data_IF_842981741982
#
_entry.id   IF_842981741982
#
_cell.length_a   1.000
_cell.length_b   1.000
_cell.length_c   1.000
_cell.angle_alpha   90.00
_cell.angle_beta   90.00
_cell.angle_gamma   90.00
#
_symmetry.space_group_name_H-M   'P 1'
#
loop_
_entity.id
_entity.type
_entity.pdbx_description
1 polymer ?
#
# COMPACT_ATOMS: atom_id res chain seq x y z
N UNK A 1 16.29 -13.84 2.95
CA UNK A 1 16.46 -13.83 1.32
C UNK A 1 16.06 -12.89 0.14
N UNK A 2 16.29 -11.31 0.09
CA UNK A 2 15.66 -10.46 -0.31
C UNK A 2 15.19 -10.61 -2.08
N UNK A 3 14.14 -10.47 -2.82
CA UNK A 3 14.08 -10.59 -4.11
C UNK A 3 14.82 -9.10 -4.36
N UNK A 4 15.93 -9.83 -5.21
CA UNK A 4 16.87 -8.73 -5.88
C UNK A 4 16.10 -7.72 -6.74
N UNK A 5 16.43 -6.45 -6.11
CA UNK A 5 16.08 -5.27 -6.38
C UNK A 5 16.02 -5.01 -7.93
N UNK A 6 16.65 -5.72 -8.81
CA UNK A 6 16.94 -5.90 -10.26
C UNK A 6 15.66 -6.53 -10.54
N UNK A 7 14.80 -7.67 -10.07
CA UNK A 7 13.42 -7.47 -10.61
C UNK A 7 12.31 -7.36 -10.17
N UNK A 8 12.54 -6.21 -9.78
CA UNK A 8 11.56 -4.99 -9.24
C UNK A 8 11.74 -3.64 -10.13
N UNK A 9 11.15 -3.96 -11.03
CA UNK A 9 11.86 -2.61 -12.63
C UNK A 9 11.60 -1.65 -11.98
N UNK A 10 10.40 -1.19 -11.54
CA UNK A 10 9.58 0.16 -11.00
C UNK A 10 10.92 0.87 -10.40
N UNK A 11 11.13 -0.14 -8.93
CA UNK A 11 11.97 0.79 -8.02
C UNK A 11 12.56 -0.80 -7.09
N UNK A 12 14.18 -0.65 -7.46
CA UNK A 12 14.97 -1.42 -7.15
C UNK A 12 15.16 -0.95 -5.02
N UNK A 13 15.16 0.51 -4.90
CA UNK A 13 15.04 0.45 -3.30
C UNK A 13 14.09 1.10 -2.75
N UNK A 14 12.68 0.36 -3.12
CA UNK A 14 11.44 0.61 -2.20
C UNK A 14 11.77 -1.31 -1.80
N UNK A 15 11.50 -1.08 -0.80
CA UNK A 15 11.25 -2.78 -0.05
C UNK A 15 9.85 -3.03 -0.49
N UNK A 16 9.19 -4.44 0.12
CA UNK A 16 7.91 -4.47 0.04
C UNK A 16 7.09 -3.68 0.75
N UNK A 17 6.26 -2.90 -0.11
CA UNK A 17 4.65 -2.61 0.68
C UNK A 17 3.37 -2.99 -0.10
N UNK A 18 2.71 -2.60 1.09
CA UNK A 18 1.00 -2.61 0.52
C UNK A 18 0.89 -4.20 0.91
N UNK A 19 1.16 -4.74 1.36
CA UNK A 19 0.61 -6.54 1.15
C UNK A 19 -0.56 -6.63 1.36
N UNK A 20 -1.51 -6.09 2.28
CA UNK A 20 -2.94 -6.13 2.28
C UNK A 20 -3.99 -5.36 2.37
N UNK A 21 -4.82 -4.95 2.50
CA UNK A 21 -5.90 -4.42 2.49
C UNK A 21 -7.25 -4.88 3.05
N UNK A 22 -7.79 -4.37 4.31
CA UNK A 22 -9.24 -4.71 4.63
C UNK A 22 -8.87 -5.69 6.56
N UNK A 23 -9.93 -6.53 5.89
CA UNK A 23 -10.07 -7.00 7.66
C UNK A 23 -9.21 -8.48 7.69
N UNK A 24 -8.83 -9.37 8.46
CA UNK A 24 -8.40 -10.53 9.26
C UNK A 24 -9.05 -10.58 10.04
N UNK A 25 -9.97 -10.30 10.49
CA UNK A 25 -11.18 -10.56 11.31
C UNK A 25 -12.11 -10.86 10.57
N UNK A 26 -12.80 -12.26 10.68
CA UNK A 26 -13.81 -12.39 9.87
C UNK A 26 -13.99 -12.15 8.81
N UNK A 27 -13.31 -12.21 7.84
CA UNK A 27 -13.68 -11.52 6.30
C UNK A 27 -14.82 -12.61 5.63
N UNK A 28 -15.43 -12.52 4.72
CA UNK A 28 -16.42 -12.95 4.06
C UNK A 28 -15.92 -13.56 2.91
N UNK A 29 -14.85 -12.53 1.81
CA UNK A 29 -14.03 -12.91 0.67
C UNK A 29 -12.32 -12.39 1.05
N UNK A 30 -12.05 -13.22 0.67
CA UNK A 30 -10.37 -13.11 0.39
C UNK A 30 -10.41 -12.85 -1.31
N UNK A 31 -9.51 -11.90 -1.35
CA UNK A 31 -9.58 -11.55 -2.32
C UNK A 31 -7.89 -11.76 -2.93
N UNK A 32 -7.21 -12.29 -3.99
CA UNK A 32 -5.43 -12.03 -4.09
C UNK A 32 -5.65 -11.59 -5.60
N UNK A 33 -5.10 -10.49 -5.38
CA UNK A 33 -4.80 -9.22 -6.57
C UNK A 33 -3.43 -8.68 -6.68
N UNK A 34 -3.10 -8.57 -8.58
CA UNK A 34 -2.06 -8.31 -8.85
C UNK A 34 -1.71 -7.17 -8.61
N UNK A 35 -0.66 -6.19 -8.31
CA UNK A 35 -0.18 -5.13 -7.87
C UNK A 35 -0.63 -4.44 -9.08
N UNK A 36 -1.04 -3.20 -9.05
CA UNK A 36 -1.46 -2.01 -9.45
C UNK A 36 -1.16 -0.83 -8.73
N UNK A 37 -0.91 -0.12 -9.84
CA UNK A 37 -0.66 1.64 -9.47
C UNK A 37 0.70 1.80 -8.04
N UNK A 38 0.64 3.22 -7.95
CA UNK A 38 1.68 3.58 -6.76
C UNK A 38 0.83 3.80 -5.61
N UNK A 39 -0.31 4.08 -5.59
CA UNK A 39 -0.73 4.63 -4.04
C UNK A 39 -0.19 3.95 -2.80
N UNK A 40 0.24 2.28 -2.79
CA UNK A 40 -0.07 1.59 -1.88
C UNK A 40 1.40 1.99 -1.78
N UNK A 41 2.03 2.98 -1.88
CA UNK A 41 3.68 3.30 -1.71
C UNK A 41 3.70 4.46 -0.02
N UNK A 42 2.27 5.18 -0.77
CA UNK A 42 2.02 6.27 0.61
C UNK A 42 1.09 5.49 1.20
N UNK A 43 0.31 4.81 1.04
CA UNK A 43 -0.83 4.08 2.08
C UNK A 43 -0.08 3.15 2.98
N UNK A 44 0.60 2.65 2.22
CA UNK A 44 1.30 1.00 2.71
C UNK A 44 -0.07 0.10 2.66
N UNK A 45 -0.95 0.13 2.08
CA UNK A 45 -2.21 -0.95 1.70
C UNK A 45 -2.38 -1.47 0.21
N UNK A 46 -2.69 -2.57 0.37
CA UNK A 46 -2.87 -3.59 -1.13
C UNK A 46 -3.94 -2.41 -1.89
N UNK A 47 -3.68 -2.18 -3.40
CA UNK A 47 -4.54 -1.69 -4.15
C UNK A 47 -5.36 -0.58 -3.90
N UNK A 48 -4.69 0.64 -3.15
CA UNK A 48 -5.04 1.82 -2.75
C UNK A 48 -5.79 3.17 -3.85
N UNK A 49 -5.11 2.57 -4.76
CA UNK A 49 -5.75 3.81 -6.06
C UNK A 49 -7.27 2.57 -6.66
N UNK A 50 -7.24 3.36 -7.59
CA UNK A 50 -8.65 2.77 -8.82
C UNK A 50 -9.20 1.86 -8.41
N UNK A 51 -8.49 0.84 -8.87
CA UNK A 51 -8.88 -0.97 -9.20
C UNK A 51 -9.52 -1.20 -7.68
N UNK A 52 -8.60 -0.47 -6.85
CA UNK A 52 -9.23 -1.12 -5.67
C UNK A 52 -10.62 -0.06 -5.05
N UNK A 53 -10.84 0.65 -5.83
CA UNK A 53 -12.41 1.67 -5.18
C UNK A 53 -13.24 0.95 -6.24
N UNK A 54 -12.79 0.08 -7.21
CA UNK A 54 -13.99 -0.66 -7.79
C UNK A 54 -14.09 -2.03 -6.90
N UNK A 55 -13.51 -2.52 -6.74
CA UNK A 55 -13.42 -3.71 -6.03
C UNK A 55 -14.11 -3.57 -4.88
N UNK A 56 -14.21 -2.03 -4.00
CA UNK A 56 -14.60 -1.74 -3.05
C UNK A 56 -16.13 -1.42 -3.44
N UNK A 57 -16.47 -1.07 -4.61
CA UNK A 57 -17.83 -1.01 -5.01
C UNK A 57 -18.47 -1.88 -5.51
N UNK A 58 -17.64 -3.55 -5.99
CA UNK A 58 -18.08 -4.70 -5.76
C UNK A 58 -18.39 -5.16 -4.53
N UNK A 59 -17.80 -5.81 -3.43
CA UNK A 59 -17.78 -5.48 -2.28
C UNK A 59 -19.10 -5.09 -1.79
N UNK A 60 -19.28 -3.64 -1.90
CA UNK A 60 -20.71 -2.69 -1.10
C UNK A 60 -22.17 -3.45 -2.28
N UNK A 61 -21.79 -3.87 -3.61
CA UNK A 61 -23.31 -4.13 -4.05
C UNK A 61 -23.33 -5.57 -3.89
N UNK A 62 -22.27 -6.37 -3.26
CA UNK A 62 -22.94 -7.63 -3.26
C UNK A 62 -23.23 -7.52 -1.06
N UNK A 63 -23.08 -6.93 -0.79
CA UNK A 63 -23.64 -6.68 0.72
C UNK A 63 -22.64 -7.24 1.83
N UNK A 64 -21.48 -7.03 0.95
CA UNK A 64 -20.56 -7.55 2.53
C UNK A 64 -19.18 -6.48 2.29
N UNK A 65 -19.49 -5.19 2.22
CA UNK A 65 -19.24 -3.98 2.35
C UNK A 65 -17.59 -3.80 3.28
N UNK A 66 -17.31 -4.08 4.36
CA UNK A 66 -15.86 -4.05 5.06
C UNK A 66 -14.87 -5.62 5.29
N UNK A 67 -16.34 -6.38 5.16
CA UNK A 67 -15.89 -7.82 5.51
C UNK A 67 -14.93 -8.47 4.57
N UNK A 68 -13.99 -8.52 3.98
CA UNK A 68 -13.01 -8.45 2.55
C UNK A 68 -11.91 -8.40 3.30
N UNK A 69 -10.70 -9.31 2.73
CA UNK A 69 -9.06 -9.30 2.58
C UNK A 69 -8.70 -9.02 1.39
N UNK A 70 -8.20 -8.30 1.12
CA UNK A 70 -7.25 -7.82 -0.26
C UNK A 70 -5.84 -8.24 0.15
N UNK A 71 -5.39 -9.41 -0.35
CA UNK A 71 -3.56 -9.70 -0.40
C UNK A 71 -2.75 -9.51 -1.88
N UNK A 72 -2.15 -8.69 -1.88
CA UNK A 72 -1.16 -9.02 -2.72
C UNK A 72 -0.67 -9.71 -3.68
N UNK A 73 -1.20 -10.33 -5.10
CA UNK A 73 -0.23 -11.77 -5.08
C UNK A 73 1.05 -11.72 -4.95
N UNK A 74 1.70 -10.40 -5.20
CA UNK A 74 3.61 -10.06 -4.81
C UNK A 74 3.56 -8.50 -4.01
N UNK A 75 4.13 -8.25 -3.21
CA UNK A 75 4.64 -7.19 -2.41
C UNK A 75 5.05 -5.96 -3.20
N UNK A 76 5.44 -5.90 -4.17
CA UNK A 76 6.22 -5.33 -5.47
C UNK A 76 5.04 -4.60 -6.44
N UNK A 77 5.79 -3.38 -7.06
CA UNK A 77 4.81 -2.69 -8.24
C UNK A 77 5.81 -4.23 -9.32
N UNK A 78 5.32 -4.28 -10.81
CA UNK A 78 5.52 -5.25 -11.60
C UNK A 78 5.47 -4.62 -12.99
N UNK A 79 5.57 -3.09 -13.37
CA UNK A 79 5.34 -2.27 -14.14
C UNK A 79 6.35 -2.65 -14.76
N UNK A 80 6.41 -3.11 -16.43
CA UNK A 80 7.40 -3.93 -17.04
C UNK A 80 8.34 -4.58 -17.08
N UNK A 81 7.50 -5.82 -16.09
CA UNK A 81 8.27 -6.88 -15.57
C UNK A 81 8.03 -7.91 -16.49
N UNK A 82 9.24 -8.54 -16.68
CA UNK A 82 8.46 -9.98 -18.03
C UNK A 82 8.39 -10.72 -17.37
N UNK A 83 7.64 -11.78 -18.34
CA UNK A 83 6.97 -12.70 -17.55
C UNK A 83 8.16 -13.76 -16.36
N UNK A 84 9.58 -13.73 -16.74
CA UNK A 84 10.95 -14.58 -16.45
C UNK A 84 10.28 -13.56 -14.81
N UNK A 85 10.60 -12.13 -14.88
CA UNK A 85 10.46 -11.72 -13.78
C UNK A 85 9.46 -11.98 -12.67
N UNK A 86 8.04 -11.91 -13.38
CA UNK A 86 6.65 -12.29 -12.69
C UNK A 86 7.09 -13.55 -11.83
N UNK A 87 7.78 -14.90 -12.68
CA UNK A 87 7.87 -16.21 -12.37
C UNK A 87 8.53 -16.47 -11.06
N UNK A 88 9.91 -15.55 -11.40
CA UNK A 88 11.19 -16.03 -10.34
C UNK A 88 10.51 -15.09 -8.82
N UNK A 89 9.50 -13.96 -9.04
CA UNK A 89 8.96 -13.38 -8.21
C UNK A 89 7.96 -13.76 -6.86
N UNK A 90 6.89 -14.85 -8.59
CA UNK A 90 6.04 -15.07 -7.24
C UNK A 90 6.74 -16.70 -6.71
N UNK A 91 7.41 -17.43 -7.14
CA UNK A 91 8.28 -18.43 -6.64
C UNK A 91 8.70 -17.81 -5.66
N UNK A 92 9.16 -16.68 -5.32
CA UNK A 92 10.28 -16.13 -4.43
C UNK A 92 9.35 -15.50 -3.02
N UNK A 93 8.17 -15.75 -3.69
CA UNK A 93 7.53 -15.15 -2.57
C UNK A 93 6.27 -16.13 -2.20
N UNK A 94 5.89 -17.40 -2.65
CA UNK A 94 4.93 -18.32 -2.81
C UNK A 94 4.91 -18.76 -0.86
N UNK A 95 6.10 -19.02 -0.62
CA UNK A 95 6.18 -19.49 0.83
C UNK A 95 5.06 -18.60 2.13
N UNK A 96 5.61 -17.18 1.83
CA UNK A 96 4.92 -16.40 2.39
C UNK A 96 3.36 -15.85 2.23
N UNK A 97 3.34 -16.30 1.02
CA UNK A 97 2.11 -15.94 0.78
C UNK A 97 0.93 -17.06 0.76
N UNK A 98 1.77 -18.44 1.13
CA UNK A 98 1.33 -19.68 1.17
C UNK A 98 0.55 -19.78 2.84
N UNK A 99 1.33 -19.31 4.11
CA UNK A 99 1.10 -19.38 5.13
C UNK A 99 0.51 -18.37 5.69
N UNK A 100 0.12 -16.98 4.95
CA UNK A 100 -0.72 -15.81 4.88
C UNK A 100 -1.82 -16.60 4.76
N UNK A 101 -2.56 -17.48 3.93
CA UNK A 101 -3.86 -18.03 3.73
C UNK A 101 -4.12 -19.06 4.14
N UNK A 102 -2.97 -19.53 4.42
CA UNK A 102 -3.43 -20.99 5.40
C UNK A 102 -4.02 -20.48 6.61
N UNK A 103 -3.41 -19.52 7.41
CA UNK A 103 -3.54 -18.98 8.54
C UNK A 103 -4.74 -18.33 8.31
N UNK A 104 -5.21 -17.36 7.60
CA UNK A 104 -6.43 -17.00 7.16
C UNK A 104 -7.50 -18.35 7.27
N UNK A 105 -7.41 -18.95 6.55
CA UNK A 105 -8.89 -20.16 5.72
C UNK A 105 -8.67 -20.81 7.07
N UNK A 106 -7.62 -21.37 7.82
CA UNK A 106 -8.05 -22.01 9.35
C UNK A 106 -9.08 -21.14 10.41
N UNK A 107 -8.69 -19.92 10.61
CA UNK A 107 -9.65 -19.84 11.36
C UNK A 107 -10.92 -18.65 10.85
N UNK A 108 -10.79 -18.46 9.60
CA UNK A 108 -11.99 -17.47 9.10
C UNK A 108 -13.03 -18.35 7.89
N UNK A 109 -14.06 -18.25 8.15
CA UNK A 109 -15.02 -18.67 7.00
C UNK A 109 -15.06 -18.12 5.84
N UNK A 110 -14.32 -18.52 4.63
CA UNK A 110 -14.84 -17.56 3.67
C UNK A 110 -15.89 -17.90 2.76
N UNK A 111 -16.47 -17.24 2.21
CA UNK A 111 -18.01 -17.90 1.32
C UNK A 111 -17.05 -17.69 -0.11
N UNK A 112 -16.14 -17.24 -0.39
CA UNK A 112 -15.23 -17.50 -2.00
C UNK A 112 -14.11 -16.73 -2.15
N UNK A 113 -13.46 -16.96 -2.92
CA UNK A 113 -12.26 -16.56 -3.47
C UNK A 113 -12.31 -15.67 -4.63
N UNK A 114 -11.73 -14.96 -4.30
CA UNK A 114 -11.60 -13.70 -6.16
C UNK A 114 -10.03 -13.80 -6.74
N UNK A 115 -9.50 -13.77 -7.70
CA UNK A 115 -8.24 -13.63 -8.21
C UNK A 115 -8.30 -12.65 -9.47
N UNK A 116 -8.17 -11.61 -8.67
CA UNK A 116 -7.99 -10.26 -9.54
C UNK A 116 -6.79 -10.15 -10.30
N UNK A 117 -6.44 -10.92 -11.69
CA UNK A 117 -5.60 -10.67 -12.43
C UNK A 117 -4.56 -12.32 -13.01
N UNK A 118 -3.97 -11.97 -13.76
CA UNK A 118 -3.65 -13.75 -14.53
C UNK A 118 -2.68 -14.03 -13.40
N UNK A 119 -1.53 -13.95 -12.95
CA UNK A 119 -0.97 -14.04 -12.24
C UNK A 119 -1.45 -14.46 -10.54
N UNK A 120 -2.07 -13.45 -10.01
CA UNK A 120 -3.28 -14.02 -8.69
C UNK A 120 -3.81 -15.30 -9.06
N UNK A 121 -4.94 -15.50 -10.28
CA UNK A 121 -5.22 -16.70 -10.71
C UNK A 121 -4.14 -17.80 -10.93
N UNK A 122 -3.15 -17.62 -11.55
CA UNK A 122 -2.24 -19.10 -11.30
C UNK A 122 -1.13 -19.18 -9.80
N UNK A 123 -1.21 -18.06 -8.93
CA UNK A 123 -0.33 -18.02 -7.95
C UNK A 123 -1.96 -18.83 -6.79
N UNK A 124 -3.15 -18.64 -7.11
CA UNK A 124 -4.10 -18.64 -5.89
C UNK A 124 -4.59 -20.67 -6.47
N UNK A 125 -4.25 -21.49 -7.82
CA UNK A 125 -4.71 -22.85 -8.26
C UNK A 125 -3.39 -23.52 -7.36
N UNK A 126 -2.22 -22.99 -6.53
CA UNK A 126 -1.40 -23.49 -5.73
C UNK A 126 -2.33 -23.77 -4.59
N UNK A 127 -2.66 -22.44 -4.06
CA UNK A 127 -2.17 -21.87 -2.79
C UNK A 127 -4.01 -22.49 -2.05
N UNK A 128 -4.93 -23.04 -2.47
CA UNK A 128 -6.34 -23.22 -2.24
C UNK A 128 -6.48 -24.76 -2.80
N UNK A 129 -5.48 -25.61 -2.68
CA UNK A 129 -4.98 -26.84 -3.56
C UNK A 129 -6.34 -27.48 -2.26
N UNK A 130 -7.07 -28.70 -2.97
CA UNK A 130 -8.26 -29.71 -2.24
C UNK A 130 -8.71 -28.96 -1.31
N UNK A 131 -9.04 -27.27 -1.21
CA UNK A 131 -10.50 -26.87 -0.45
C UNK A 131 -11.66 -26.58 -1.26
N UNK A 132 -13.00 -26.88 -0.68
CA UNK A 132 -14.04 -26.45 -1.43
C UNK A 132 -14.92 -24.86 -0.92
N UNK A 133 -13.88 -24.45 -1.65
CA UNK A 133 -14.29 -22.63 -1.57
C UNK A 133 -14.19 -22.24 -3.11
N UNK A 134 -15.66 -21.77 -3.50
CA UNK A 134 -15.68 -20.72 -4.86
C UNK A 134 -14.26 -20.26 -5.05
N UNK A 135 -13.86 -20.30 -6.17
CA UNK A 135 -13.00 -19.52 -7.17
C UNK A 135 -13.54 -18.85 -8.34
N UNK A 136 -13.38 -17.73 -8.25
CA UNK A 136 -13.62 -16.26 -8.93
C UNK A 136 -12.27 -15.58 -9.65
N UNK A 137 -12.11 -16.09 -10.75
CA UNK A 137 -10.76 -15.50 -11.53
C UNK A 137 -11.73 -14.30 -12.47
N UNK A 138 -11.41 -13.47 -11.88
CA UNK A 138 -11.19 -11.74 -12.56
C UNK A 138 -10.53 -11.50 -13.69
N UNK A 139 -11.10 -10.85 -15.12
CA UNK A 139 -10.14 -10.81 -15.62
C UNK A 139 -9.59 -9.09 -15.45
N UNK A 140 -8.81 -8.50 -16.32
CA UNK A 140 -7.97 -7.23 -16.41
C UNK A 140 -7.97 -6.59 -17.82
N UNK A 141 -7.85 -5.22 -18.23
CA UNK A 141 -7.72 -5.00 -19.13
C UNK A 141 -6.69 -4.93 -19.39
N UNK A 142 -5.42 -5.21 -20.04
CA UNK A 142 -4.09 -5.51 -20.81
C UNK A 142 -3.82 -3.90 -20.78
N UNK A 143 -4.35 -2.93 -20.99
CA UNK A 143 -4.56 -1.31 -21.97
C UNK A 143 -4.22 -0.70 -20.39
N UNK A 144 -5.58 -1.09 -19.38
CA UNK A 144 -5.40 -0.19 -18.12
C UNK A 144 -6.14 -1.60 -17.15
N UNK A 145 -5.30 -1.66 -16.36
CA UNK A 145 -5.59 -2.72 -15.61
C UNK A 145 -6.04 -1.95 -14.65
N UNK A 146 -6.22 -0.91 -14.40
CA UNK A 146 -6.91 0.01 -13.16
C UNK A 146 -8.24 0.06 -13.44
N UNK A 147 -8.61 -0.35 -14.71
CA UNK A 147 -10.20 0.19 -14.75
C UNK A 147 -11.12 -0.83 -14.38
N UNK A 148 -12.40 -0.54 -14.74
CA UNK A 148 -13.60 -1.70 -14.02
C UNK A 148 -13.39 -2.83 -14.88
N UNK A 149 -12.57 -2.70 -15.47
CA UNK A 149 -12.48 -4.56 -16.52
C UNK A 149 -12.81 -5.59 -15.64
N UNK A 150 -13.74 -6.40 -15.60
CA UNK A 150 -13.86 -8.15 -15.27
C UNK A 150 -15.01 -7.39 -14.04
N UNK A 151 -15.39 -6.86 -13.62
CA UNK A 151 -15.83 -6.10 -11.90
C UNK A 151 -17.37 -6.97 -12.23
N UNK A 152 -17.82 -6.38 -13.49
CA UNK A 152 -19.68 -6.71 -13.15
C UNK A 152 -19.38 -7.88 -13.63
N UNK A 153 -18.70 -8.63 -14.35
CA UNK A 153 -18.68 -9.82 -15.26
C UNK A 153 -18.30 -10.78 -14.19
N UNK A 154 -17.27 -10.84 -12.94
CA UNK A 154 -17.18 -11.35 -11.77
C UNK A 154 -18.57 -11.31 -10.93
N UNK A 155 -18.93 -10.20 -10.80
CA UNK A 155 -19.71 -9.88 -9.84
C UNK A 155 -20.83 -11.05 -10.41
N UNK A 156 -21.90 -10.34 -11.48
CA UNK A 156 -22.86 -11.66 -11.83
C UNK A 156 -21.89 -12.90 -11.33
N UNK A 157 -21.26 -13.68 -11.93
CA UNK A 157 -20.76 -15.19 -11.94
C UNK A 157 -21.08 -15.86 -10.24
N UNK A 158 -20.73 -14.21 -9.56
CA UNK A 158 -20.71 -14.74 -8.09
C UNK A 158 -22.17 -15.28 -7.37
N UNK A 159 -23.10 -14.12 -7.99
CA UNK A 159 -24.19 -13.89 -8.14
C UNK A 159 -24.96 -15.49 -8.56
N UNK A 160 -24.83 -15.82 -9.56
CA UNK A 160 -25.20 -16.74 -10.28
C UNK A 160 -24.76 -18.76 -9.32
N UNK A 161 -23.53 -18.19 -9.26
CA UNK A 161 -23.01 -19.31 -8.30
C UNK A 161 -23.59 -19.37 -6.87
N UNK A 162 -23.43 -18.69 -6.17
CA UNK A 162 -23.79 -18.46 -4.44
C UNK A 162 -25.08 -17.92 -4.36
N UNK A 163 -26.11 -18.32 -3.76
CA UNK A 163 -27.55 -18.18 -3.84
C UNK A 163 -27.58 -17.06 -2.38
N UNK A 164 -27.27 -16.98 -1.84
CA UNK A 164 -26.89 -15.95 -0.78
C UNK A 164 -26.47 -14.50 -1.55
N UNK A 165 -26.12 -14.29 -2.76
CA UNK A 165 -26.27 -12.89 -3.40
C UNK A 165 -26.57 -12.95 -4.70
N UNK A 166 -27.89 -14.22 -5.06
CA UNK A 166 -28.48 -14.03 -6.16
C UNK A 166 -29.54 -12.57 -6.21
N UNK A 167 -30.09 -12.42 -5.32
CA UNK A 167 -30.89 -11.17 -5.57
C UNK A 167 -29.75 -9.47 -5.40
N UNK A 168 -28.78 -9.44 -5.03
CA UNK A 168 -27.89 -8.20 -5.38
C UNK A 168 -27.99 -7.79 -6.76
N UNK A 169 -27.31 -6.50 -7.11
CA UNK A 169 -27.02 -5.15 -8.11
C UNK A 169 -26.02 -5.35 -8.07
N UNK A 170 -25.05 -6.03 -9.23
CA UNK A 170 -23.80 -5.05 -9.81
C UNK A 170 -23.90 -3.52 -10.54
N UNK A 171 -23.40 -3.25 -10.02
CA UNK A 171 -22.97 -1.74 -10.77
C UNK A 171 -21.35 -1.53 -11.47
N UNK A 172 -20.49 -2.03 -10.95
CA UNK A 172 -19.04 -2.06 -11.03
C UNK A 172 -18.26 -0.21 -11.23
N UNK A 173 -19.20 0.05 -10.22
CA UNK A 173 -18.77 1.78 -9.58
C UNK A 173 -17.78 2.06 -8.54
N UNK A 174 -17.28 2.62 -8.96
CA UNK A 174 -15.97 3.25 -7.92
C UNK A 174 -16.83 3.50 -6.37
N UNK A 175 -16.16 2.59 -5.75
CA UNK A 175 -16.38 3.38 -4.07
C UNK A 175 -15.59 3.66 -3.41
N UNK A 176 -15.51 4.92 -2.03
CA UNK A 176 -14.68 5.05 -1.12
C UNK A 176 -14.03 3.98 -0.69
N UNK A 177 -12.83 4.06 -0.42
CA UNK A 177 -11.79 2.87 0.63
C UNK A 177 -12.77 2.99 1.83
N UNK A 178 -13.10 2.12 2.69
CA UNK A 178 -14.04 2.73 4.06
C UNK A 178 -12.04 2.64 4.57
N UNK A 179 -12.45 3.79 5.68
CA UNK A 179 -11.55 4.26 7.31
C UNK A 179 -10.90 3.70 7.60
N UNK A 180 -11.55 2.06 8.07
CA UNK A 180 -10.72 1.36 9.07
C UNK A 180 -9.92 0.25 8.04
N UNK A 181 -9.67 0.27 6.62
CA UNK A 181 -8.64 -0.36 5.46
C UNK A 181 -7.72 0.24 5.30
N UNK A 182 -7.59 2.14 5.74
CA UNK A 182 -6.50 2.23 5.76
C UNK A 182 -5.34 2.75 6.77
N UNK A 183 -3.92 2.88 7.11
CA UNK A 183 -3.66 3.59 7.99
C UNK A 183 -4.00 4.53 9.04
N UNK A 184 -3.98 4.66 10.23
CA UNK A 184 -4.15 6.09 10.59
C UNK A 184 -4.04 7.14 10.00
N UNK A 185 -2.58 7.04 9.93
CA UNK A 185 -1.67 8.02 9.07
C UNK A 185 -2.26 8.39 7.78
N UNK A 186 -2.94 7.50 7.00
CA UNK A 186 -3.67 7.92 5.44
C UNK A 186 -4.93 9.00 5.62
N UNK A 187 -4.22 10.29 4.48
CA UNK A 187 -5.15 11.40 4.52
C UNK A 187 -6.24 10.63 3.92
N UNK A 188 -7.36 11.45 3.93
CA UNK A 188 -8.86 11.50 3.48
C UNK A 188 -9.12 11.13 2.14
N UNK A 189 -8.13 11.92 1.44
CA UNK A 189 -8.19 12.13 0.30
C UNK A 189 -7.36 10.88 -0.65
N UNK A 190 -6.96 9.97 0.03
CA UNK A 190 -6.41 8.55 0.06
C UNK A 190 -7.26 7.43 -0.17
N UNK A 191 -7.55 7.25 -1.11
CA UNK A 191 -8.95 6.14 -1.08
C UNK A 191 -10.20 6.63 -1.52
N UNK A 192 -10.60 7.42 -1.89
CA UNK A 192 -11.51 8.41 -2.48
C UNK A 192 -11.51 8.76 -3.66
N UNK A 193 -9.98 9.66 -4.38
CA UNK A 193 -9.71 10.14 -5.77
C UNK A 193 -9.89 9.45 -6.89
N UNK A 194 -9.35 7.89 -5.83
CA UNK A 194 -8.30 7.07 -7.34
C UNK A 194 -7.16 7.06 -7.01
N UNK A 195 -6.13 7.10 -8.06
CA UNK A 195 -5.14 7.53 -8.42
C UNK A 195 -4.41 8.78 -8.20
N UNK A 196 -3.53 8.71 -6.67
CA UNK A 196 -3.00 10.50 -6.41
C UNK A 196 -1.31 10.08 -6.83
N UNK A 197 -1.12 8.86 -7.01
CA UNK A 197 0.16 8.82 -7.54
C UNK A 197 0.43 8.40 -8.89
N UNK A 198 0.93 9.41 -9.29
CA UNK A 198 1.04 9.50 -10.66
C UNK A 198 2.95 9.48 -11.21
N UNK A 199 3.56 8.66 -11.68
CA UNK A 199 4.91 8.15 -12.03
C UNK A 199 5.07 9.14 -13.25
N UNK A 200 6.42 9.62 -13.45
CA UNK A 200 6.96 10.53 -14.54
C UNK A 200 6.72 9.81 -15.59
N UNK A 201 5.78 10.16 -16.36
CA UNK A 201 6.08 9.33 -17.93
C UNK A 201 6.70 9.58 -18.82
N UNK A 202 7.61 10.94 -18.80
CA UNK A 202 8.76 11.10 -19.62
C UNK A 202 9.83 10.26 -19.84
N UNK A 203 10.01 9.80 -21.04
CA UNK A 203 11.13 8.13 -21.08
C UNK A 203 10.77 7.02 -20.57
N UNK A 204 10.92 5.74 -20.95
CA UNK A 204 11.30 4.38 -20.33
C UNK A 204 12.32 4.29 -19.28
N UNK A 205 13.51 5.28 -19.63
CA UNK A 205 14.47 5.42 -18.76
C UNK A 205 14.20 5.96 -17.03
N UNK A 206 12.79 6.82 -16.91
CA UNK A 206 12.42 7.41 -15.80
C UNK A 206 10.95 6.86 -15.08
N UNK A 207 10.43 6.35 -15.91
CA UNK A 207 9.64 5.71 -15.08
C UNK A 207 9.87 4.98 -14.05
N UNK A 208 8.88 5.24 -13.21
CA UNK A 208 8.99 4.54 -11.85
C UNK A 208 9.98 5.33 -10.87
N UNK A 209 10.33 6.23 -11.12
CA UNK A 209 12.05 6.70 -10.81
C UNK A 209 11.55 7.98 -10.07
N UNK A 210 10.66 9.03 -10.37
CA UNK A 210 9.61 10.21 -9.97
C UNK A 210 8.66 10.49 -9.91
N UNK A 211 8.12 10.81 -8.74
CA UNK A 211 6.15 10.64 -8.69
C UNK A 211 6.00 11.88 -8.56
N UNK A 212 4.87 12.55 -9.30
CA UNK A 212 4.33 13.21 -8.56
C UNK A 212 3.09 12.87 -7.80
N UNK A 213 2.85 13.17 -6.43
CA UNK A 213 1.65 13.02 -5.71
C UNK A 213 0.77 14.44 -6.22
N UNK A 214 -0.55 14.10 -6.69
CA UNK A 214 -1.91 15.06 -6.82
C UNK A 214 -2.45 14.46 -5.65
N UNK A 215 -2.84 15.99 -5.05
CA UNK A 215 -3.76 16.44 -3.73
C UNK A 215 -4.63 17.60 -4.14
N UNK A 216 -5.62 16.68 -4.53
CA UNK A 216 -7.01 18.06 -4.93
C UNK A 216 -7.08 19.21 -3.87
N UNK A 217 -7.48 20.49 -4.39
CA UNK A 217 -6.89 21.85 -3.90
C UNK A 217 -8.14 21.61 -2.78
N UNK A 218 -9.37 21.21 -2.74
CA UNK A 218 -10.72 21.17 -1.99
C UNK A 218 -9.54 19.88 -0.53
N UNK A 219 -9.30 19.29 -0.87
CA UNK A 219 -8.74 18.18 0.02
C UNK A 219 -7.22 18.60 0.83
N UNK A 220 -6.83 19.63 0.13
CA UNK A 220 -5.99 20.05 1.30
C UNK A 220 -6.47 21.27 2.15
N UNK A 221 -7.57 21.60 1.39
CA UNK A 221 -8.21 22.87 2.39
C UNK A 221 -9.75 22.48 3.23
N UNK A 222 -9.39 21.20 3.35
CA UNK A 222 -11.10 20.58 4.15
C UNK A 222 -10.45 20.67 5.83
N UNK A 223 -11.14 21.46 6.58
CA UNK A 223 -10.93 21.72 7.83
C UNK A 223 -12.64 20.48 8.09
N UNK A 224 -11.58 19.77 9.22
CA UNK A 224 -12.46 18.53 8.91
C UNK A 224 -13.87 18.04 9.93
N UNK A 225 -14.46 17.99 8.95
CA UNK A 225 -15.80 17.39 9.04
C UNK A 225 -15.82 15.63 8.66
N UNK A 226 -15.48 15.41 9.46
CA UNK A 226 -15.86 13.45 9.36
C UNK A 226 -16.88 13.26 9.81
N UNK A 227 -17.31 12.89 8.67
CA UNK A 227 -18.75 11.50 8.69
C UNK A 227 -18.68 10.68 9.91
N UNK A 228 -20.04 10.56 10.65
CA UNK A 228 -20.02 9.56 11.71
C UNK A 228 -19.78 7.67 11.34
N UNK A 229 -19.32 7.64 10.09
CA UNK A 229 -18.84 6.47 9.80
C UNK A 229 -17.63 6.70 9.96
N UNK A 230 -16.96 7.61 9.16
CA UNK A 230 -15.36 7.50 9.37
C UNK A 230 -14.97 7.93 10.40
N UNK A 231 -15.64 8.53 11.46
CA UNK A 231 -15.12 8.67 12.84
C UNK A 231 -15.48 7.92 13.70
N UNK A 232 -16.44 6.98 13.54
CA UNK A 232 -16.43 5.63 14.36
C UNK A 232 -15.28 4.57 13.56
N UNK A 233 -14.70 4.76 12.42
CA UNK A 233 -13.51 4.04 12.09
C UNK A 233 -12.46 4.54 12.47
N UNK A 234 -12.45 6.16 12.72
CA UNK A 234 -10.93 6.51 13.25
C UNK A 234 -11.10 6.03 14.87
N UNK A 235 -11.91 6.29 15.44
CA UNK A 235 -12.01 6.26 16.85
C UNK A 235 -11.54 4.66 17.21
N UNK A 236 -11.97 3.70 16.56
CA UNK A 236 -11.26 2.01 16.56
C UNK A 236 -10.29 1.63 16.01
N UNK A 237 -9.67 2.85 15.43
CA UNK A 237 -8.19 2.59 15.25
C UNK A 237 -7.11 3.11 16.16
N UNK A 238 -7.67 4.17 16.81
CA UNK A 238 -6.77 4.54 18.07
C UNK A 238 -7.28 4.50 18.92
N UNK A 239 -8.40 3.42 19.54
CA UNK A 239 -8.73 2.26 20.24
C UNK A 239 -7.86 1.22 20.24
N UNK A 240 -7.57 0.68 18.78
CA UNK A 240 -7.03 -0.13 18.66
C UNK A 240 -5.15 0.00 18.85
N UNK A 241 -4.69 1.19 18.50
CA UNK A 241 -3.84 1.31 19.10
C UNK A 241 -3.03 1.62 20.77
N UNK A 242 -3.98 2.03 21.31
CA UNK A 242 -4.22 1.99 23.03
C UNK A 242 -4.35 0.69 23.15
N UNK A 243 -5.29 -0.10 22.85
CA UNK A 243 -4.87 -1.36 23.24
C UNK A 243 -3.58 -2.42 23.01
N UNK A 244 -3.43 -2.37 21.65
CA UNK A 244 -1.63 -2.69 21.44
C UNK A 244 -0.68 -1.77 21.98
N UNK A 245 -0.70 -0.74 23.11
CA UNK A 245 0.35 -0.67 23.42
C UNK A 245 1.49 0.36 22.41
N UNK A 246 0.84 0.73 21.76
CA UNK A 246 1.21 1.88 20.76
C UNK A 246 0.42 3.33 21.40
N UNK A 247 1.34 5.13 20.97
CA UNK A 247 1.21 5.94 21.24
C UNK A 247 -0.51 6.22 20.42
N UNK A 248 -1.16 6.88 21.10
CA UNK A 248 -2.39 7.47 20.70
C UNK A 248 -2.04 8.86 20.13
N UNK A 249 -2.61 9.42 19.23
CA UNK A 249 -2.33 10.59 18.24
C UNK A 249 -2.63 11.88 18.94
N UNK A 250 -2.97 11.99 19.81
CA UNK A 250 -3.35 12.97 20.27
C UNK A 250 -2.74 12.96 21.92
N UNK A 251 -1.82 11.63 22.61
CA UNK A 251 -1.05 11.17 23.46
C UNK A 251 0.25 11.64 23.15
N UNK A 252 0.44 12.83 24.67
CA UNK A 252 1.57 13.29 24.27
C UNK A 252 3.28 11.82 24.44
N UNK A 253 4.14 12.27 24.38
CA UNK A 253 5.33 11.19 24.62
C UNK A 253 5.31 10.74 26.15
N UNK A 254 5.21 11.56 27.03
CA UNK A 254 4.52 11.45 28.64
C UNK A 254 3.53 10.60 28.86
N UNK A 255 2.54 10.70 28.33
CA UNK A 255 1.18 10.29 28.61
C UNK A 255 1.19 9.08 28.49
N UNK A 256 1.73 8.62 27.06
CA UNK A 256 1.76 7.44 26.41
C UNK A 256 3.19 6.60 27.08
N UNK A 257 4.37 6.89 27.93
CA UNK A 257 5.16 6.29 28.49
C UNK A 257 4.39 5.97 30.06
N UNK A 258 3.65 6.89 30.39
CA UNK A 258 2.85 6.54 31.44
C UNK A 258 1.73 5.44 31.57
N UNK A 259 1.35 5.09 31.13
CA UNK A 259 0.11 3.93 30.57
C UNK A 259 0.96 2.81 30.10
N UNK A 260 2.45 2.92 29.28
CA UNK A 260 2.73 1.33 29.11
C UNK A 260 3.51 0.70 30.57
N UNK A 261 3.46 -0.10 30.67
CA UNK A 261 4.54 -0.80 31.76
C UNK A 261 6.32 -0.47 31.82
N UNK A 262 6.77 -0.47 32.72
CA UNK A 262 8.10 -0.46 32.84
C UNK A 262 9.02 -1.61 31.14
N UNK A 263 8.62 -2.93 31.94
CA UNK A 263 9.19 -3.51 30.38
C UNK A 263 8.84 -3.47 29.19
N UNK A 264 7.59 -2.89 28.90
CA UNK A 264 7.13 -2.39 27.58
C UNK A 264 7.56 -1.06 27.13
N UNK A 265 8.22 0.09 28.41
CA UNK A 265 9.03 1.36 28.20
C UNK A 265 10.06 1.56 27.84
N UNK A 266 11.17 0.04 28.17
CA UNK A 266 12.30 -0.49 28.07
C UNK A 266 12.11 -0.70 26.66
N UNK A 267 11.91 -1.71 26.26
CA UNK A 267 11.22 -2.04 24.69
C UNK A 267 11.13 -0.86 23.66
N UNK A 268 10.08 -0.13 24.21
CA UNK A 268 9.64 1.06 23.05
C UNK A 268 10.81 1.89 22.99
N UNK A 269 11.68 2.09 23.73
CA UNK A 269 12.90 3.65 23.88
C UNK A 269 14.32 2.63 22.86
N UNK A 270 14.34 1.66 23.13
CA UNK A 270 15.24 0.51 22.19
C UNK A 270 14.83 0.33 21.15
N UNK A 271 13.65 0.36 20.56
CA UNK A 271 12.88 0.47 19.14
C UNK A 271 13.49 1.89 18.52
N UNK A 272 12.89 3.45 19.46
CA UNK A 272 13.08 4.58 18.97
C UNK A 272 14.57 4.79 18.79
N UNK A 273 15.31 4.29 19.31
CA UNK A 273 16.71 4.23 19.14
C UNK A 273 17.29 3.39 18.29
N UNK A 274 16.84 2.29 17.70
CA UNK A 274 17.02 1.83 16.80
C UNK A 274 16.88 2.25 15.60
N UNK A 275 15.33 3.41 15.11
CA UNK A 275 14.90 3.70 14.40
C UNK A 275 15.94 5.13 14.19
N UNK A 276 16.03 5.94 15.18
CA UNK A 276 16.54 7.02 15.23
C UNK A 276 18.11 6.63 14.72
N UNK A 277 18.74 5.52 14.96
CA UNK A 277 20.12 5.51 14.29
C UNK A 277 19.84 5.20 12.80
N UNK A 278 18.83 4.07 12.46
CA UNK A 278 18.86 3.76 11.20
C UNK A 278 18.47 5.62 9.88
N UNK A 279 17.60 6.12 10.56
CA UNK A 279 17.28 7.45 10.43
C UNK A 279 19.16 8.66 9.75
N UNK A 280 19.46 8.07 10.93
CA UNK A 280 20.98 8.35 10.86
C UNK A 280 22.13 8.42 9.78
N UNK A 281 21.70 6.68 9.80
CA UNK A 281 22.69 6.24 9.19
C UNK A 281 22.54 6.69 7.39
N UNK A 282 20.72 6.36 7.03
CA UNK A 282 20.39 6.75 5.96
C UNK A 282 20.93 8.11 5.20
N UNK A 283 20.83 9.23 6.64
CA UNK A 283 21.51 10.91 6.18
C UNK A 283 22.72 10.45 5.80
N UNK A 284 23.57 9.85 6.65
CA UNK A 284 24.88 9.85 6.68
C UNK A 284 25.30 9.09 5.14
N UNK A 285 24.43 8.17 4.71
CA UNK A 285 24.83 7.55 3.53
C UNK A 285 24.67 8.50 2.07
N UNK A 286 23.27 8.76 2.53
CA UNK A 286 23.18 10.13 0.99
C UNK A 286 24.05 11.26 1.18
N UNK A 287 24.48 11.90 2.23
CA UNK A 287 25.48 13.17 2.32
C UNK A 287 26.84 12.43 2.41
N UNK A 288 27.46 11.48 2.08
CA UNK A 288 28.86 10.61 1.28
C UNK A 288 28.47 10.10 -0.03
N UNK A 289 27.16 10.19 -0.64
CA UNK A 289 26.95 9.96 -1.66
C UNK A 289 26.98 11.36 -2.98
N UNK A 290 26.47 12.12 -1.83
CA UNK A 290 26.23 13.79 -2.50
C UNK A 290 27.42 14.26 -2.42
N UNK A 291 28.42 14.16 -1.40
CA UNK A 291 29.91 14.26 -1.69
C UNK A 291 30.61 13.77 -2.58
N UNK A 292 30.45 12.57 -2.88
CA UNK A 292 30.96 11.98 -3.72
C UNK A 292 31.30 12.17 -5.31
N UNK A 293 30.16 13.20 -5.48
CA UNK A 293 29.46 13.55 -7.06
C UNK A 293 29.78 14.52 -6.90
N UNK A 294 30.63 15.65 -6.75
CA UNK A 294 30.39 17.39 -6.90
C UNK A 294 30.55 17.85 -7.82
N UNK A 295 31.06 17.40 -9.36
CA UNK A 295 31.07 17.91 -10.64
C UNK A 295 30.50 17.27 -11.65
N UNK A 296 29.22 16.43 -11.34
CA UNK A 296 28.16 15.96 -12.62
C UNK A 296 26.68 16.52 -12.36
N UNK A 297 26.66 17.67 -10.94
CA UNK A 297 25.46 18.20 -10.48
C UNK A 297 25.09 19.98 -11.16
N UNK A 298 26.11 20.53 -11.76
CA UNK A 298 26.15 21.65 -11.96
C UNK A 298 26.48 22.37 -13.56
N UNK A 299 27.05 20.86 -14.07
CA UNK A 299 27.09 21.31 -15.37
C UNK A 299 26.16 21.84 -16.37
N UNK A 300 24.84 22.17 -15.51
CA UNK A 300 23.54 22.32 -17.25
C UNK A 300 23.66 24.11 -17.07
N UNK A 301 23.31 24.79 -17.98
CA UNK A 301 23.36 26.10 -18.55
C UNK A 301 21.81 26.68 -17.96
N UNK A 302 21.79 27.56 -16.64
CA UNK A 302 20.80 28.35 -16.36
C UNK A 302 20.92 27.89 -14.41
N UNK A 303 21.50 27.67 -14.05
CA UNK A 303 21.19 27.86 -12.23
C UNK A 303 21.93 28.99 -11.97
N UNK A 304 20.62 29.99 -11.42
CA UNK A 304 20.87 31.38 -11.10
C UNK A 304 21.88 31.43 -10.17
N UNK A 305 23.28 32.06 -10.25
CA UNK A 305 24.70 32.54 -9.23
C UNK A 305 24.00 32.71 -8.27
N UNK A 306 23.05 33.07 -7.72
CA UNK A 306 22.45 33.26 -6.28
C UNK A 306 22.19 32.53 -5.60
N UNK A 307 21.57 31.06 -6.05
CA UNK A 307 21.26 29.89 -5.66
C UNK A 307 22.64 29.13 -5.19
N UNK A 308 24.14 29.26 -6.36
CA UNK A 308 24.83 28.59 -6.16
C UNK A 308 25.92 29.29 -4.91
N UNK A 309 26.05 30.70 -4.70
CA UNK A 309 26.02 31.34 -3.73
C UNK A 309 26.00 31.04 -2.10
N UNK A 310 24.12 30.52 -2.27
CA UNK A 310 23.70 30.77 -0.85
C UNK A 310 23.87 28.69 -0.74
N UNK A 311 23.70 28.13 -1.57
CA UNK A 311 24.43 26.54 -1.23
C UNK A 311 25.73 26.38 -0.24
N UNK A 312 27.02 27.55 -1.40
CA UNK A 312 28.49 27.62 -0.53
C UNK A 312 28.54 28.01 0.84
N UNK A 313 27.37 28.96 1.33
CA UNK A 313 27.62 29.76 2.50
C UNK A 313 27.02 28.93 3.21
N UNK A 314 26.13 27.83 2.96
CA UNK A 314 24.85 27.25 4.05
C UNK A 314 26.55 25.98 4.17
N UNK A 315 26.92 25.36 3.31
CA UNK A 315 28.57 24.34 3.56
C UNK A 315 29.25 25.04 4.75
N UNK A 316 29.66 26.38 4.00
CA UNK A 316 30.66 26.77 5.19
C UNK A 316 30.37 27.09 6.61
N UNK A 317 29.14 27.74 6.61
CA UNK A 317 28.55 27.15 8.43
C UNK A 317 28.32 26.50 9.29
N UNK A 318 27.88 25.35 8.02
CA UNK A 318 28.31 23.83 9.00
C UNK A 318 29.20 23.25 9.53
N UNK A 319 30.12 23.77 8.38
CA UNK A 319 31.57 23.21 8.51
C UNK A 319 32.51 23.77 9.86
N UNK A 320 31.92 25.22 9.73
CA UNK A 320 32.72 25.69 11.10
C UNK A 320 31.71 25.27 12.45
N UNK A 321 31.01 24.35 12.46
CA UNK A 321 30.15 24.31 13.70
C UNK A 321 30.40 22.88 14.55
N UNK A 322 31.17 22.29 12.98
CA UNK A 322 32.11 20.92 13.52
C UNK A 322 33.30 20.50 13.92
N UNK A 323 34.17 22.09 13.63
CA UNK A 323 35.33 21.81 14.47
C UNK A 323 35.70 23.42 15.47
#
# INVERSE_FOLDING_TARGET
NGVSAYYVKSHPDVGPFGHYRGTFESPRVLILADPVDYNDMITSRALSGTRGQYLQGLMNDLGIGERYLILKTVPYIMDGATEIDWQYVLEKTEEYRQKIIDSLLKENKVDFIIADGRWAAQALERAVDGRDIPIFKMQRNQADPRSNYGIVATGNAIRQNIETYGDRVIHGRRANIPRSHLPYLARWAEGIYGDLVVPTVSTDKNRGRAFQFIMPDHARKQRYAVDGAAESGLASQVDRLVQEGFPSPKESIKEFFGRISSSERSLALNQMELHLKKQSDIANRNWMTMASKPQEAFSGPSVNSSVRSQALRCARTVAKKRN
#
